data_IF_462028487931
#
_entry.id   IF_462028487931
#
_cell.length_a   1.000
_cell.length_b   1.000
_cell.length_c   1.000
_cell.angle_alpha   90.00
_cell.angle_beta   90.00
_cell.angle_gamma   90.00
#
_symmetry.space_group_name_H-M   'P 1'
#
loop_
_entity.id
_entity.type
_entity.pdbx_description
1 polymer ?
#
# COMPACT_ATOMS: atom_id res chain seq x y z
N UNK A 1 -1.15 13.74 20.08
CA UNK A 1 -1.39 12.37 19.16
C UNK A 1 -0.26 11.94 19.07
N UNK A 2 -0.02 10.62 20.03
CA UNK A 2 0.76 10.03 19.69
C UNK A 2 0.69 8.47 19.23
N UNK A 3 2.02 8.33 17.96
CA UNK A 3 2.40 7.43 17.13
C UNK A 3 2.74 5.92 17.99
N UNK A 4 1.93 5.16 17.73
CA UNK A 4 2.62 3.91 18.02
C UNK A 4 2.39 2.49 17.02
N UNK A 5 4.32 2.51 17.32
CA UNK A 5 4.39 1.47 15.87
C UNK A 5 3.88 0.25 15.96
N UNK A 6 3.39 -0.85 15.13
CA UNK A 6 3.16 -1.98 15.32
C UNK A 6 3.57 -2.77 13.89
N UNK A 7 4.32 -4.36 13.93
CA UNK A 7 4.94 -4.71 12.71
C UNK A 7 4.37 -5.04 11.42
N UNK A 8 3.05 -4.79 11.68
CA UNK A 8 1.75 -5.07 10.54
C UNK A 8 0.77 -3.97 10.47
N UNK A 9 0.22 -3.94 9.56
CA UNK A 9 -1.71 -3.61 9.83
C UNK A 9 -2.65 -4.08 9.89
N UNK A 10 -2.45 -5.58 10.11
CA UNK A 10 -3.30 -6.28 10.66
C UNK A 10 -3.43 -6.31 11.97
N UNK A 11 -1.95 -6.12 12.65
CA UNK A 11 -1.83 -6.08 13.95
C UNK A 11 -2.47 -4.77 14.77
N UNK A 12 -2.04 -3.57 13.94
CA UNK A 12 -3.07 -2.52 14.28
C UNK A 12 -4.33 -2.24 14.37
N UNK A 13 -4.93 -3.01 12.62
CA UNK A 13 -6.21 -3.29 13.12
C UNK A 13 -6.96 -4.02 13.88
N UNK A 14 -6.04 -5.25 14.62
CA UNK A 14 -6.91 -5.88 15.77
C UNK A 14 -6.66 -4.99 16.94
N UNK A 15 -5.69 -4.25 17.05
CA UNK A 15 -5.78 -2.96 18.08
C UNK A 15 -6.69 -2.45 18.52
N UNK A 16 -6.82 -1.68 17.05
CA UNK A 16 -8.09 -1.03 16.40
C UNK A 16 -9.73 -1.13 17.01
N UNK A 17 -9.74 -2.51 17.04
CA UNK A 17 -10.76 -3.52 17.19
C UNK A 17 -10.94 -3.76 18.86
N UNK A 18 -9.86 -4.04 19.55
CA UNK A 18 -9.59 -3.98 20.91
C UNK A 18 -9.80 -2.92 21.38
N UNK A 19 -9.75 -1.64 21.59
CA UNK A 19 -10.24 -0.22 21.69
C UNK A 19 -9.06 0.29 22.28
N UNK A 20 -7.59 -0.40 21.69
CA UNK A 20 -6.67 -0.05 22.74
C UNK A 20 -6.39 0.83 21.68
N UNK A 21 -6.54 1.57 20.53
CA UNK A 21 -6.18 3.01 19.83
C UNK A 21 -7.10 3.42 18.95
N UNK A 22 -7.62 4.59 18.45
CA UNK A 22 -8.30 5.15 17.91
C UNK A 22 -8.34 5.58 16.65
N UNK A 23 -7.40 4.98 16.09
CA UNK A 23 -7.03 5.31 14.55
C UNK A 23 -6.03 4.72 14.08
N UNK A 24 -5.80 4.21 12.93
CA UNK A 24 -4.44 3.55 12.05
C UNK A 24 -4.48 4.73 10.95
N UNK A 25 -3.02 4.51 11.01
CA UNK A 25 -2.55 5.47 9.49
C UNK A 25 -1.82 4.51 8.84
N UNK A 26 -2.07 4.09 7.39
CA UNK A 26 -1.48 3.01 6.39
C UNK A 26 -1.80 3.56 5.06
N UNK A 27 -1.63 2.60 4.12
CA UNK A 27 -2.09 3.02 2.30
C UNK A 27 -3.62 2.72 1.96
N UNK A 28 -4.14 3.61 1.44
CA UNK A 28 -5.56 3.83 1.35
C UNK A 28 -6.28 2.32 0.62
N UNK A 29 -5.69 1.63 -0.47
CA UNK A 29 -6.03 0.44 -1.02
C UNK A 29 -6.52 -0.65 0.13
N UNK A 30 -5.31 -0.83 1.12
CA UNK A 30 -5.72 -1.89 2.36
C UNK A 30 -6.24 -1.10 3.05
N UNK A 31 -6.69 0.08 3.77
CA UNK A 31 -7.72 0.33 4.65
C UNK A 31 -8.97 0.39 3.71
N UNK A 32 -9.05 0.31 2.60
CA UNK A 32 -10.42 0.39 1.87
C UNK A 32 -10.99 -0.65 2.07
N UNK A 33 -10.07 -1.66 1.20
CA UNK A 33 -10.70 -3.46 1.32
C UNK A 33 -10.79 -3.69 3.08
N UNK A 34 -10.70 -3.47 3.55
CA UNK A 34 -10.56 -3.69 4.86
C UNK A 34 -11.53 -3.02 5.72
N UNK A 35 -11.93 -1.77 5.52
CA UNK A 35 -13.32 -1.27 5.46
C UNK A 35 -14.54 -1.59 5.14
N UNK A 36 -14.24 -2.21 4.19
CA UNK A 36 -15.69 -2.95 3.18
C UNK A 36 -16.26 -4.21 3.84
N UNK A 37 -15.35 -4.29 4.59
CA UNK A 37 -15.36 -5.75 5.55
C UNK A 37 -16.09 -5.67 7.20
N UNK A 38 -15.28 -4.24 7.41
CA UNK A 38 -15.82 -3.58 8.43
C UNK A 38 -16.60 -2.25 8.44
N UNK A 39 -17.77 -2.45 8.57
CA UNK A 39 -18.15 -1.18 7.93
C UNK A 39 -18.77 -0.20 9.47
N UNK A 40 -18.36 -0.46 10.59
CA UNK A 40 -18.82 0.39 11.67
C UNK A 40 -17.29 1.47 11.74
N UNK A 41 -16.65 1.27 10.95
CA UNK A 41 -15.25 1.72 10.65
C UNK A 41 -15.26 2.41 9.76
N UNK A 42 -14.65 4.09 9.28
CA UNK A 42 -14.55 5.03 8.40
C UNK A 42 -13.34 5.11 8.53
N UNK A 43 -13.12 5.48 7.03
CA UNK A 43 -12.09 6.04 6.66
C UNK A 43 -11.98 7.46 6.63
N UNK A 44 -10.78 8.42 7.74
CA UNK A 44 -11.16 9.72 7.52
C UNK A 44 -10.53 10.56 6.24
N UNK A 45 -11.46 11.78 6.10
CA UNK A 45 -11.84 12.77 4.85
C UNK A 45 -10.32 13.24 4.68
N UNK A 46 -9.70 13.48 5.66
CA UNK A 46 -8.05 14.29 6.14
C UNK A 46 -7.22 12.93 5.52
N UNK A 47 -6.77 13.55 4.17
CA UNK A 47 -5.45 12.74 3.91
C UNK A 47 -4.06 13.20 3.64
N UNK A 48 -3.02 12.45 4.35
CA UNK A 48 -1.74 12.81 4.35
C UNK A 48 -1.10 13.08 2.76
N UNK A 49 -0.82 14.04 2.03
CA UNK A 49 -0.76 14.11 1.10
C UNK A 49 0.59 15.47 0.54
N UNK A 50 1.34 15.09 1.92
CA UNK A 50 2.29 15.80 1.77
C UNK A 50 3.46 15.47 0.84
N UNK A 51 3.83 16.08 -0.49
CA UNK A 51 4.56 15.59 -1.41
C UNK A 51 6.37 15.63 -0.92
N UNK A 52 6.45 15.88 0.28
CA UNK A 52 7.94 15.63 0.94
C UNK A 52 7.73 13.69 1.14
N UNK A 53 6.55 13.39 1.41
CA UNK A 53 6.52 12.02 1.82
C UNK A 53 6.03 11.25 0.78
N UNK A 54 5.14 11.52 0.40
CA UNK A 54 4.08 11.10 -0.51
C UNK A 54 3.89 11.61 -1.91
N UNK A 55 3.86 10.70 -3.35
CA UNK A 55 3.76 11.05 -4.09
C UNK A 55 5.03 10.14 -5.23
N UNK A 56 5.59 9.67 -4.47
CA UNK A 56 6.55 8.09 -5.07
C UNK A 56 5.52 7.41 -5.34
N UNK A 57 5.68 6.46 -6.07
CA UNK A 57 5.04 5.31 -6.68
C UNK A 57 6.24 3.99 -6.76
N UNK A 58 5.49 3.05 -6.06
CA UNK A 58 5.77 1.49 -6.06
C UNK A 58 6.74 1.24 -6.71
N UNK A 59 8.03 0.95 -6.59
CA UNK A 59 9.18 0.51 -6.98
C UNK A 59 9.86 -0.71 -6.68
N UNK A 60 10.46 -2.14 -7.55
CA UNK A 60 10.97 -2.96 -7.01
C UNK A 60 12.81 -2.60 -6.96
N UNK A 61 13.05 -2.62 -5.54
CA UNK A 61 14.58 -2.35 -4.92
C UNK A 61 15.33 -3.79 -5.36
N UNK A 62 16.11 -3.12 -5.72
CA UNK A 62 17.73 -3.78 -5.77
C UNK A 62 18.71 -3.78 -5.47
N UNK A 63 19.66 -4.46 -4.87
CA UNK A 63 21.13 -3.61 -4.30
C UNK A 63 22.16 -2.65 -5.68
N UNK A 64 22.50 -1.99 -5.13
CA UNK A 64 22.65 -0.89 -5.08
C UNK A 64 24.00 -1.59 -6.70
N UNK A 65 24.94 -2.59 -6.24
CA UNK A 65 25.85 -2.65 -7.23
C UNK A 65 25.19 -3.80 -8.41
N UNK A 66 24.01 -4.04 -8.36
CA UNK A 66 23.77 -4.98 -9.21
C UNK A 66 22.86 -4.44 -10.62
N UNK A 67 23.67 -3.42 -11.38
CA UNK A 67 22.67 -2.82 -12.54
C UNK A 67 22.45 -3.69 -13.38
N UNK A 68 23.11 -5.16 -13.56
CA UNK A 68 22.45 -5.97 -14.47
C UNK A 68 21.23 -6.64 -14.04
N UNK A 69 20.88 -6.85 -13.24
CA UNK A 69 19.40 -7.41 -12.29
C UNK A 69 18.57 -5.70 -12.39
N UNK A 70 18.86 -5.02 -12.18
CA UNK A 70 17.86 -3.92 -12.54
C UNK A 70 17.48 -3.67 -13.66
N UNK A 71 18.10 -3.95 -14.82
CA UNK A 71 17.88 -3.96 -16.19
C UNK A 71 16.68 -4.73 -16.38
N UNK A 72 17.57 -5.77 -16.20
CA UNK A 72 16.36 -7.14 -16.55
C UNK A 72 15.33 -7.87 -15.90
N UNK A 73 14.76 -6.61 -14.46
CA UNK A 73 13.35 -6.23 -14.17
C UNK A 73 12.97 -5.70 -15.05
N UNK A 74 13.23 -3.92 -15.53
CA UNK A 74 12.95 -2.83 -16.26
C UNK A 74 12.83 -3.53 -17.42
N UNK A 75 12.99 -4.61 -18.20
CA UNK A 75 12.97 -5.21 -19.23
C UNK A 75 11.48 -6.02 -19.34
N UNK A 76 12.02 -6.87 -18.37
CA UNK A 76 10.62 -7.79 -17.68
C UNK A 76 9.43 -6.78 -17.48
N UNK A 77 9.30 -5.84 -16.37
CA UNK A 77 8.02 -4.98 -16.20
C UNK A 77 7.34 -4.52 -17.68
N UNK A 78 8.52 -3.80 -18.27
CA UNK A 78 7.93 -3.02 -19.75
C UNK A 78 6.98 -3.65 -20.41
N UNK A 79 7.81 -5.48 -20.34
CA UNK A 79 7.09 -6.22 -21.52
C UNK A 79 5.46 -6.52 -20.79
N UNK A 80 5.85 -6.52 -19.08
CA UNK A 80 4.42 -7.33 -18.46
C UNK A 80 3.50 -5.96 -18.74
N UNK A 81 3.87 -4.72 -18.88
CA UNK A 81 2.95 -3.96 -18.25
C UNK A 81 1.91 -3.70 -19.64
N UNK A 82 2.87 -3.94 -21.05
CA UNK A 82 2.19 -4.00 -22.16
C UNK A 82 0.89 -5.02 -22.92
N UNK A 83 0.59 -5.72 -21.51
CA UNK A 83 0.21 -7.01 -22.07
C UNK A 83 -1.42 -6.30 -21.56
N UNK A 84 -2.43 -7.33 -21.99
CA UNK A 84 -3.83 -7.33 -21.17
C UNK A 84 -3.82 -7.64 -19.71
N UNK A 85 -3.16 -8.88 -19.50
CA UNK A 85 -3.11 -9.48 -18.28
C UNK A 85 -2.91 -8.62 -16.66
N UNK A 86 -1.88 -7.50 -17.33
CA UNK A 86 -1.46 -6.26 -16.38
C UNK A 86 -2.25 -5.74 -16.15
N UNK A 87 -3.44 -5.23 -17.10
CA UNK A 87 -4.53 -4.60 -16.63
C UNK A 87 -5.93 -5.12 -15.88
N UNK A 88 -5.76 -6.54 -16.22
CA UNK A 88 -6.58 -7.64 -15.34
C UNK A 88 -6.62 -7.60 -14.33
N UNK A 89 -4.60 -8.03 -14.05
CA UNK A 89 -4.49 -8.63 -12.50
C UNK A 89 -4.37 -6.43 -12.34
N UNK A 90 -4.73 -5.63 -12.39
CA UNK A 90 -4.55 -4.14 -11.46
C UNK A 90 -6.05 -3.78 -11.21
N UNK A 91 -7.11 -4.40 -12.27
CA UNK A 91 -8.87 -4.52 -12.00
C UNK A 91 -9.25 -5.69 -11.06
N UNK A 92 -8.93 -6.65 -10.86
CA UNK A 92 -8.86 -7.52 -9.52
C UNK A 92 -8.31 -6.89 -8.42
N UNK A 93 -6.98 -6.23 -8.53
CA UNK A 93 -6.63 -6.20 -7.27
C UNK A 93 -6.72 -4.31 -6.41
N UNK A 94 -7.22 -3.61 -7.26
CA UNK A 94 -7.33 -2.19 -6.80
C UNK A 94 -8.61 -1.92 -7.86
N UNK A 95 -9.94 -1.92 -6.96
CA UNK A 95 -10.96 -1.74 -7.78
C UNK A 95 -11.20 0.14 -7.54
#
# INVERSE_FOLDING_TARGET
>A
MQAIPYDDVASALAALKAGEITGVMSDFATLDAWQQENPDYAIMDERATDPAYYGKQYAIAVRKDDPELLNAINDALTAVMATPDFQQMQQKWFK
#
